data_IF_880483970433
#
_entry.id   IF_880483970433
#
_cell.length_a   1.000
_cell.length_b   1.000
_cell.length_c   1.000
_cell.angle_alpha   90.00
_cell.angle_beta   90.00
_cell.angle_gamma   90.00
#
_symmetry.space_group_name_H-M   'P 1'
#
loop_
_entity.id
_entity.type
_entity.pdbx_description
1 polymer ?
#
# COMPACT_ATOMS: atom_id res chain seq x y z
N UNK A 1 19.98 16.03 27.72
CA UNK A 1 18.25 15.73 27.27
C UNK A 1 18.32 15.75 25.58
N UNK A 2 18.09 14.69 25.10
CA UNK A 2 18.44 14.38 23.61
C UNK A 2 17.72 15.78 22.73
N UNK A 3 18.30 16.43 22.18
CA UNK A 3 17.52 17.17 21.31
C UNK A 3 16.99 16.57 19.53
N UNK A 4 16.23 15.48 19.73
CA UNK A 4 15.75 14.88 18.93
C UNK A 4 14.21 14.52 19.44
N UNK A 5 13.90 15.59 18.16
CA UNK A 5 12.25 15.56 17.80
C UNK A 5 11.57 14.40 17.66
N UNK A 6 10.96 13.68 17.96
CA UNK A 6 10.08 12.20 17.57
C UNK A 6 9.17 12.80 16.42
N UNK A 7 8.44 12.15 15.48
CA UNK A 7 6.93 12.62 14.67
C UNK A 7 6.09 11.43 14.88
N UNK A 8 4.86 11.88 15.95
CA UNK A 8 4.25 11.03 16.05
C UNK A 8 2.84 10.96 14.49
N UNK A 9 2.64 12.20 13.85
CA UNK A 9 2.31 12.26 12.76
C UNK A 9 2.45 12.84 11.27
N UNK A 10 2.35 13.10 10.63
CA UNK A 10 2.62 13.55 9.35
C UNK A 10 4.32 14.01 8.94
N UNK A 11 4.98 12.69 8.71
CA UNK A 11 6.20 12.30 8.42
C UNK A 11 6.18 12.01 6.90
N UNK A 12 4.91 11.99 6.18
CA UNK A 12 4.82 11.83 4.59
C UNK A 12 4.90 13.42 4.27
N UNK A 13 3.93 14.28 4.72
CA UNK A 13 3.75 15.42 4.87
C UNK A 13 5.06 16.08 4.91
N UNK A 14 5.75 15.98 5.96
CA UNK A 14 7.24 16.46 6.44
C UNK A 14 7.96 16.08 5.27
N UNK A 15 8.25 14.97 4.84
CA UNK A 15 8.89 14.11 3.55
C UNK A 15 8.97 15.02 2.45
N UNK A 16 7.79 15.36 2.25
CA UNK A 16 7.11 16.25 0.32
C UNK A 16 7.35 17.42 1.27
N UNK A 17 6.98 18.54 2.22
CA UNK A 17 7.63 19.71 1.99
C UNK A 17 9.41 20.15 2.12
N UNK A 18 10.09 19.14 2.49
CA UNK A 18 11.30 18.90 2.38
C UNK A 18 11.87 18.81 1.05
N UNK A 19 11.62 17.27 0.34
CA UNK A 19 11.55 17.58 -1.10
C UNK A 19 11.09 19.27 -2.02
N UNK A 20 10.43 19.80 -1.75
CA UNK A 20 9.71 20.82 -2.36
C UNK A 20 10.04 22.36 -1.77
N UNK A 21 10.71 22.48 -1.11
CA UNK A 21 11.27 23.27 -0.05
C UNK A 21 10.39 24.18 0.40
N UNK A 22 9.14 23.58 0.82
CA UNK A 22 8.15 24.29 1.35
C UNK A 22 7.97 24.61 3.04
N UNK A 23 7.41 25.49 3.85
CA UNK A 23 7.50 25.61 5.33
C UNK A 23 6.17 24.64 5.32
N UNK A 24 6.75 24.16 6.71
CA UNK A 24 6.11 23.19 7.18
C UNK A 24 5.58 23.20 8.97
N UNK A 25 4.38 23.74 8.67
CA UNK A 25 3.76 23.98 10.22
C UNK A 25 4.33 22.61 11.09
N UNK A 26 4.07 22.57 12.40
CA UNK A 26 4.59 21.82 13.51
C UNK A 26 3.41 22.41 15.00
N UNK A 27 3.05 20.93 15.35
CA UNK A 27 2.91 21.59 16.76
C UNK A 27 4.10 20.55 17.57
N UNK A 28 4.44 20.85 17.92
CA UNK A 28 5.80 20.20 19.34
C UNK A 28 5.02 20.40 20.76
N UNK A 29 5.11 19.11 21.33
CA UNK A 29 4.43 18.93 22.98
C UNK A 29 5.33 17.73 23.55
N UNK A 30 5.31 17.74 24.46
CA UNK A 30 5.67 16.48 25.16
C UNK A 30 4.57 15.44 25.17
N UNK A 31 4.87 13.95 24.57
CA UNK A 31 4.09 13.34 24.69
C UNK A 31 4.83 11.64 25.31
N UNK A 32 4.13 10.91 25.66
CA UNK A 32 4.49 9.41 26.32
C UNK A 32 4.44 8.60 25.20
N UNK A 33 4.91 7.68 25.64
CA UNK A 33 4.47 6.53 24.35
C UNK A 33 3.54 5.73 23.78
N UNK A 34 2.98 5.93 24.78
CA UNK A 34 1.33 5.98 24.75
C UNK A 34 0.34 6.42 23.88
N UNK A 35 0.67 8.19 23.82
CA UNK A 35 0.47 8.98 23.35
C UNK A 35 0.45 9.23 22.10
N UNK A 36 2.16 8.91 22.16
CA UNK A 36 2.54 8.87 20.70
C UNK A 36 1.85 7.62 19.72
N UNK A 37 2.08 6.64 20.32
CA UNK A 37 1.13 5.73 19.49
C UNK A 37 0.09 5.73 19.27
N UNK A 38 -1.36 6.32 19.71
CA UNK A 38 -2.16 7.03 19.64
C UNK A 38 -2.50 7.67 18.88
N UNK A 39 -1.87 8.78 18.46
CA UNK A 39 -1.70 9.66 17.34
C UNK A 39 -1.13 9.82 16.10
N UNK A 40 -0.07 8.41 16.30
CA UNK A 40 0.05 7.66 14.76
C UNK A 40 -1.27 6.85 14.72
N UNK A 41 -1.89 6.24 15.14
CA UNK A 41 -3.12 5.30 14.86
C UNK A 41 -4.16 6.27 14.05
N UNK A 42 -4.59 7.16 14.84
CA UNK A 42 -5.45 8.27 14.70
C UNK A 42 -4.99 8.86 13.15
N UNK A 43 -3.66 9.39 13.04
CA UNK A 43 -3.36 9.29 11.88
C UNK A 43 -3.12 9.29 10.39
N UNK A 44 -3.17 7.93 11.11
CA UNK A 44 -3.38 7.07 9.76
C UNK A 44 -5.07 6.26 9.39
N UNK A 45 -5.96 6.93 10.71
CA UNK A 45 -7.10 6.35 10.13
C UNK A 45 -7.89 7.32 9.10
N UNK A 46 -7.54 8.72 8.73
CA UNK A 46 -7.53 9.11 7.78
C UNK A 46 -7.16 8.82 6.59
N UNK A 47 -6.68 7.40 6.35
CA UNK A 47 -6.46 7.48 4.87
C UNK A 47 -6.10 5.45 5.47
N UNK A 48 -7.32 5.10 5.22
CA UNK A 48 -7.31 3.74 5.10
C UNK A 48 -6.25 2.82 4.08
N UNK A 49 -4.91 2.28 5.39
CA UNK A 49 -4.26 1.38 4.41
C UNK A 49 -4.62 0.47 2.86
N UNK A 50 -3.65 0.48 1.85
CA UNK A 50 -3.92 -0.37 0.99
C UNK A 50 -4.51 -1.19 1.20
N UNK A 51 -5.03 -2.20 0.21
CA UNK A 51 -4.76 -3.46 0.32
C UNK A 51 -3.61 -4.48 -0.35
N UNK A 52 -2.71 -3.60 -0.72
CA UNK A 52 -1.22 -3.31 -1.16
C UNK A 52 -0.88 -3.65 -0.22
N UNK A 53 -0.71 -2.59 0.85
CA UNK A 53 -0.05 -1.93 2.15
C UNK A 53 -0.15 -3.35 2.94
N UNK A 54 -1.76 -3.88 3.30
CA UNK A 54 -2.52 -4.43 4.16
C UNK A 54 -1.72 -5.83 3.92
N UNK A 55 -1.27 -6.10 2.70
CA UNK A 55 -0.90 -7.91 2.38
C UNK A 55 0.41 -7.74 2.12
N UNK A 56 1.53 -6.50 2.39
CA UNK A 56 2.79 -6.67 2.65
C UNK A 56 3.07 -6.86 4.57
N UNK A 57 2.04 -5.87 5.00
CA UNK A 57 2.16 -6.59 6.69
C UNK A 57 1.52 -7.58 6.93
N UNK A 58 0.15 -8.19 6.67
CA UNK A 58 -0.16 -9.92 6.74
C UNK A 58 0.85 -10.68 6.20
N UNK A 59 1.57 -10.54 4.96
CA UNK A 59 2.71 -11.68 4.93
C UNK A 59 4.02 -11.43 5.67
N UNK A 60 4.24 -10.24 6.26
CA UNK A 60 4.99 -10.51 7.44
C UNK A 60 5.11 -11.14 9.00
N UNK A 61 3.94 -10.87 9.63
CA UNK A 61 3.01 -11.01 10.26
C UNK A 61 2.76 -12.58 10.64
N UNK A 62 1.88 -12.92 9.27
CA UNK A 62 1.94 -14.63 8.95
C UNK A 62 3.61 -15.33 9.49
N UNK A 63 4.51 -15.01 8.92
CA UNK A 63 5.83 -15.51 8.78
C UNK A 63 5.77 -15.66 10.35
N UNK A 64 6.49 -14.38 10.80
CA UNK A 64 6.96 -14.18 11.81
C UNK A 64 6.67 -14.37 12.97
N UNK A 65 5.34 -13.77 13.65
CA UNK A 65 4.15 -14.11 14.54
C UNK A 65 3.11 -15.45 14.55
N UNK A 66 2.50 -16.34 13.10
CA UNK A 66 1.57 -17.26 13.15
C UNK A 66 1.99 -18.23 12.62
N UNK A 67 3.25 -18.43 12.31
CA UNK A 67 4.22 -19.63 11.51
C UNK A 67 3.12 -20.66 10.48
N UNK A 68 2.81 -19.11 9.48
CA UNK A 68 1.94 -19.47 8.44
C UNK A 68 0.64 -19.70 8.48
N UNK A 69 -0.54 -19.70 9.78
CA UNK A 69 -2.10 -19.54 10.06
C UNK A 69 -2.35 -18.86 9.85
N UNK A 70 -2.82 -18.83 8.83
CA UNK A 70 -4.09 -17.87 8.39
C UNK A 70 -5.03 -17.76 9.13
N UNK A 71 -5.82 -18.90 9.78
CA UNK A 71 -6.97 -18.32 10.34
C UNK A 71 -6.79 -17.93 12.30
N UNK A 72 -5.12 -18.01 12.17
CA UNK A 72 -5.00 -17.22 13.62
C UNK A 72 -4.44 -15.94 13.62
N UNK A 73 -4.00 -15.18 12.47
CA UNK A 73 -3.66 -14.00 12.27
C UNK A 73 -5.39 -13.41 11.90
N UNK A 74 -6.86 -14.16 11.21
CA UNK A 74 -7.65 -13.81 10.87
C UNK A 74 -8.19 -13.32 12.59
N UNK A 75 -8.00 -14.28 13.27
CA UNK A 75 -9.04 -14.08 14.72
C UNK A 75 -8.57 -12.68 15.20
N UNK A 76 -6.80 -12.55 15.18
CA UNK A 76 -6.23 -11.40 15.56
C UNK A 76 -6.44 -9.82 15.38
N UNK A 77 -6.84 -10.00 14.00
CA UNK A 77 -6.75 -9.18 13.19
C UNK A 77 -7.96 -8.44 13.05
N UNK A 78 -9.29 -9.61 14.17
CA UNK A 78 -10.31 -9.24 13.71
C UNK A 78 -11.23 -9.44 12.47
N UNK A 79 -10.76 -9.89 11.11
CA UNK A 79 -11.05 -9.73 9.91
C UNK A 79 -11.27 -11.41 9.52
N UNK A 80 -11.96 -11.35 8.52
CA UNK A 80 -11.99 -12.74 7.78
C UNK A 80 -10.88 -12.90 6.90
N UNK A 81 -10.91 -14.18 6.71
CA UNK A 81 -9.38 -15.24 6.02
C UNK A 81 -9.42 -14.83 4.88
N UNK A 82 -10.86 -14.69 3.79
CA UNK A 82 -10.74 -14.51 2.61
C UNK A 82 -10.41 -12.63 2.41
N UNK A 83 -10.45 -11.66 2.97
CA UNK A 83 -10.01 -10.57 3.17
C UNK A 83 -8.24 -10.62 3.35
N UNK A 84 -7.56 -11.01 4.21
CA UNK A 84 -6.43 -11.70 4.32
C UNK A 84 -5.92 -12.25 3.23
N UNK A 85 -6.20 -13.07 2.76
CA UNK A 85 -5.68 -13.61 1.55
C UNK A 85 -6.18 -12.95 0.10
N UNK A 86 -6.93 -12.40 0.22
CA UNK A 86 -7.02 -11.56 -0.93
C UNK A 86 -5.90 -10.19 -0.73
N UNK A 87 -5.82 -10.01 0.37
CA UNK A 87 -4.57 -8.75 0.63
C UNK A 87 -3.38 -9.25 0.20
N UNK A 88 -2.80 -10.18 1.10
CA UNK A 88 -1.75 -10.61 0.65
C UNK A 88 -1.32 -11.19 -0.96
N UNK A 89 -2.69 -11.80 -1.46
CA UNK A 89 -2.52 -12.26 -3.13
C UNK A 89 -1.92 -10.64 -3.78
N UNK A 90 -2.74 -10.08 -3.45
CA UNK A 90 -2.19 -8.08 -3.79
C UNK A 90 -0.84 -7.72 -3.74
N UNK A 91 -0.20 -7.85 -2.43
CA UNK A 91 1.00 -7.95 -2.43
C UNK A 91 1.77 -8.71 -2.87
N UNK A 92 1.49 -9.34 -3.55
CA UNK A 92 2.34 -10.49 -4.40
C UNK A 92 2.52 -9.49 -6.22
N UNK A 93 1.70 -8.56 -6.31
CA UNK A 93 1.67 -7.74 -7.55
C UNK A 93 3.21 -7.28 -7.42
N UNK A 94 3.57 -7.04 -8.75
CA UNK A 94 5.10 -6.48 -9.24
C UNK A 94 5.14 -4.72 -8.77
N UNK A 95 5.54 -4.15 -8.11
CA UNK A 95 5.70 -2.76 -7.60
C UNK A 95 5.34 -1.85 -9.21
N UNK A 96 5.81 -1.74 -9.57
CA UNK A 96 5.18 -1.44 -11.16
C UNK A 96 4.07 -1.57 -11.65
N UNK A 97 3.59 -2.91 -11.59
CA UNK A 97 1.56 -2.71 -11.67
C UNK A 97 1.51 -1.33 -10.35
N UNK A 98 1.46 -1.58 -9.41
CA UNK A 98 1.05 -0.87 -8.14
C UNK A 98 1.14 0.61 -8.83
N UNK A 99 2.18 0.83 -8.97
CA UNK A 99 2.50 2.47 -9.47
C UNK A 99 1.88 2.78 -10.42
N UNK A 100 1.21 2.43 -10.99
CA UNK A 100 0.33 2.83 -12.30
C UNK A 100 -1.21 3.16 -11.69
N UNK A 101 -1.52 3.05 -10.66
CA UNK A 101 -2.22 3.68 -10.24
C UNK A 101 -2.07 4.85 -9.80
N UNK A 102 -2.65 5.99 -9.70
CA UNK A 102 -2.43 7.04 -9.10
C UNK A 102 -2.31 7.58 -7.12
N UNK A 103 -2.94 6.18 -6.38
CA UNK A 103 -2.12 6.16 -5.07
C UNK A 103 -2.85 4.65 -4.85
N UNK A 104 -2.18 3.71 -4.08
CA UNK A 104 -2.39 2.43 -4.09
C UNK A 104 -3.51 1.76 -3.63
N UNK A 105 -4.35 2.93 -2.88
CA UNK A 105 -5.99 2.59 -2.31
C UNK A 105 -7.32 2.05 -3.54
N UNK A 106 -6.53 2.81 -4.81
CA UNK A 106 -7.37 2.41 -6.11
C UNK A 106 -7.50 1.31 -6.29
N UNK A 107 -6.62 0.25 -6.17
CA UNK A 107 -6.41 -0.90 -6.58
C UNK A 107 -7.37 -1.83 -5.40
N UNK A 108 -8.35 -2.29 -5.06
CA UNK A 108 -9.23 -3.27 -4.51
C UNK A 108 -8.31 -4.45 -4.38
N UNK A 109 -8.31 -5.12 -3.13
CA UNK A 109 -8.45 -6.58 -2.74
C UNK A 109 -8.87 -7.51 -3.42
N UNK A 110 -10.14 -7.27 -4.17
CA UNK A 110 -10.62 -8.33 -4.66
C UNK A 110 -10.14 -8.16 -6.68
N UNK A 111 -9.78 -7.30 -6.85
CA UNK A 111 -9.26 -6.44 -8.55
C UNK A 111 -7.46 -7.00 -8.21
N UNK A 112 -7.14 -6.79 -7.40
CA UNK A 112 -5.07 -7.40 -6.97
C UNK A 112 -5.17 -8.59 -6.97
N UNK A 113 -6.12 -9.47 -6.06
CA UNK A 113 -6.07 -10.64 -6.09
C UNK A 113 -6.65 -11.63 -8.01
N UNK A 114 -7.45 -10.65 -8.62
CA UNK A 114 -7.98 -10.91 -9.87
C UNK A 114 -6.52 -11.06 -10.77
N UNK A 115 -6.46 -10.11 -10.61
CA UNK A 115 -4.66 -9.19 -11.27
C UNK A 115 -3.53 -10.51 -11.30
N UNK A 116 -3.69 -10.64 -9.98
CA UNK A 116 -2.52 -11.00 -9.05
C UNK A 116 -2.91 -12.98 -10.17
N UNK A 117 -4.09 -13.70 -9.58
CA UNK A 117 -4.48 -15.07 -10.28
C UNK A 117 -4.38 -15.16 -11.80
N UNK A 118 -4.42 -14.24 -12.71
CA UNK A 118 -4.79 -13.93 -13.95
C UNK A 118 -3.06 -13.88 -14.79
N UNK A 119 -2.25 -13.49 -14.03
CA UNK A 119 -1.21 -13.60 -14.60
C UNK A 119 0.04 -13.99 -13.75
N UNK A 120 -0.50 -15.36 -12.69
CA UNK A 120 0.19 -16.55 -12.25
C UNK A 120 1.94 -17.05 -13.07
N UNK A 121 1.30 -17.14 -13.75
CA UNK A 121 2.32 -17.64 -14.85
C UNK A 121 2.60 -17.08 -16.12
N UNK A 122 2.40 -15.48 -16.17
CA UNK A 122 3.01 -14.74 -16.94
C UNK A 122 3.36 -13.07 -16.41
N UNK A 123 4.19 -13.83 -15.65
CA UNK A 123 4.62 -12.60 -14.51
C UNK A 123 5.75 -11.66 -15.28
N UNK A 124 6.34 -11.67 -16.20
CA UNK A 124 7.08 -11.32 -17.08
C UNK A 124 6.05 -9.95 -18.36
N UNK A 125 4.96 -10.91 -18.83
CA UNK A 125 3.92 -9.83 -19.63
C UNK A 125 3.01 -9.20 -18.70
N UNK A 126 3.41 -9.43 -17.35
CA UNK A 126 2.19 -7.91 -16.53
C UNK A 126 3.03 -7.31 -17.04
N UNK A 127 5.03 -7.24 -16.47
CA UNK A 127 5.83 -6.28 -16.27
C UNK A 127 6.10 -5.32 -17.39
N UNK A 128 5.83 -5.87 -18.43
CA UNK A 128 6.10 -5.51 -19.84
C UNK A 128 4.73 -4.30 -20.10
N UNK A 129 3.92 -4.85 -19.97
CA UNK A 129 2.41 -4.50 -20.05
C UNK A 129 2.60 -2.87 -19.23
N UNK A 130 2.76 -3.29 -17.67
CA UNK A 130 2.88 -2.26 -16.85
C UNK A 130 4.19 -1.06 -17.64
N UNK A 131 5.48 -1.56 -17.57
CA UNK A 131 6.46 -0.59 -18.58
C UNK A 131 5.56 0.38 -19.39
N UNK A 132 4.83 -0.45 -20.35
CA UNK A 132 3.71 0.38 -21.76
C UNK A 132 3.25 1.15 -21.42
N UNK A 133 2.35 1.16 -19.86
CA UNK A 133 1.60 1.53 -19.46
C UNK A 133 1.84 3.26 -18.71
N UNK A 134 3.56 3.08 -18.26
CA UNK A 134 3.56 3.47 -17.75
C UNK A 134 4.80 4.70 -18.81
N UNK A 135 5.39 4.02 -19.74
CA UNK A 135 5.52 5.31 -20.53
C UNK A 135 4.40 5.99 -21.52
N UNK A 136 3.61 5.43 -21.27
CA UNK A 136 1.97 6.09 -22.10
C UNK A 136 2.28 7.40 -21.07
N UNK A 137 1.82 7.22 -19.67
CA UNK A 137 1.44 8.00 -18.53
C UNK A 137 2.88 9.06 -19.01
N UNK A 138 3.91 9.08 -18.86
CA UNK A 138 4.86 9.78 -19.11
C UNK A 138 4.92 10.82 -20.18
N UNK A 139 4.19 10.10 -20.84
CA UNK A 139 3.79 11.15 -22.61
C UNK A 139 2.75 11.88 -22.26
N UNK A 140 2.34 12.17 -21.50
CA UNK A 140 0.62 12.77 -20.89
C UNK A 140 -0.40 11.94 -20.91
N UNK A 141 -0.55 11.04 -21.03
CA UNK A 141 -1.55 9.82 -21.25
C UNK A 141 -2.41 10.10 -19.74
N UNK A 142 -3.69 10.20 -19.44
CA UNK A 142 -4.40 9.88 -18.17
C UNK A 142 -5.50 8.57 -18.14
N UNK A 143 -5.19 7.87 -17.12
CA UNK A 143 -5.72 6.51 -17.12
C UNK A 143 -6.61 6.70 -16.05
N UNK A 144 -7.80 6.05 -15.89
CA UNK A 144 -8.79 6.10 -14.55
C UNK A 144 -8.08 4.25 -13.97
N UNK A 145 -8.50 4.11 -12.70
CA UNK A 145 -8.14 2.86 -11.97
C UNK A 145 -8.98 1.78 -12.84
N UNK A 146 -10.01 1.78 -13.38
CA UNK A 146 -10.68 0.62 -14.00
C UNK A 146 -10.10 0.19 -15.14
N UNK A 147 -9.56 1.71 -16.11
CA UNK A 147 -9.04 1.69 -17.54
C UNK A 147 -7.52 0.91 -17.37
N UNK A 148 -6.64 1.32 -16.32
CA UNK A 148 -5.37 0.73 -15.85
C UNK A 148 -5.83 -0.87 -15.80
N UNK A 149 -6.35 -1.17 -14.85
CA UNK A 149 -7.11 -2.61 -15.06
C UNK A 149 -7.61 -3.35 -16.30
N UNK A 150 -8.24 -2.76 -17.54
CA UNK A 150 -8.59 -3.22 -18.30
C UNK A 150 -7.49 -3.41 -19.33
N UNK A 151 -6.90 -2.15 -18.99
CA UNK A 151 -5.03 -2.18 -20.52
C UNK A 151 -5.03 -3.23 -19.58
N UNK A 152 -3.99 -3.66 -18.53
CA UNK A 152 -3.25 -5.21 -18.37
C UNK A 152 -3.38 -5.90 -18.39
N UNK A 153 -4.90 -6.58 -18.54
CA UNK A 153 -5.46 -8.02 -18.72
C UNK A 153 -5.51 -8.01 -20.41
N UNK A 154 -5.40 -6.85 -20.84
CA UNK A 154 -5.89 -6.87 -22.41
C UNK A 154 -4.92 -7.63 -23.09
N UNK A 155 -3.62 -7.96 -22.99
CA UNK A 155 -2.82 -8.76 -23.56
C UNK A 155 -2.62 -10.27 -22.97
N UNK A 156 -3.98 -10.50 -22.04
CA UNK A 156 -4.41 -12.42 -21.61
C UNK A 156 -5.00 -12.69 -22.92
#
# INVERSE_FOLDING_TARGET
VSDVIEIADGSRRRKAAILTESDYRVLVGELDDEQMAALSRLGNDYRPTSAYERGLRYTSRLQNEFAGNISALADAENISRKIITRCINTAKLPKSVVALFAHPGELSARSGEALQKAFADKEELLKQQAETLHDQKKAGLIFEAEEVISLLTSVL
#
